data_IF_021881606955
#
_entry.id   IF_021881606955
#
_cell.length_a   1.000
_cell.length_b   1.000
_cell.length_c   1.000
_cell.angle_alpha   90.00
_cell.angle_beta   90.00
_cell.angle_gamma   90.00
#
_symmetry.space_group_name_H-M   'P 1'
#
loop_
_entity.id
_entity.type
_entity.pdbx_description
1 polymer ?
#
# COMPACT_ATOMS: atom_id res chain seq x y z
N UNK A 1 -10.55 -13.64 -16.55
CA UNK A 1 -10.56 -13.51 -15.67
C UNK A 1 -10.70 -12.16 -14.86
N UNK A 2 -11.22 -11.99 -13.74
CA UNK A 2 -11.67 -10.91 -13.40
C UNK A 2 -10.85 -10.38 -12.26
N UNK A 3 -9.94 -9.46 -11.98
CA UNK A 3 -9.10 -9.58 -10.88
C UNK A 3 -9.73 -8.05 -9.68
N UNK A 4 -9.85 -8.20 -8.47
CA UNK A 4 -10.81 -7.24 -7.68
C UNK A 4 -9.50 -7.05 -7.20
N UNK A 5 -9.63 -5.93 -6.55
CA UNK A 5 -8.62 -5.03 -6.01
C UNK A 5 -9.35 -3.89 -4.74
N UNK A 6 -8.71 -4.05 -3.75
CA UNK A 6 -9.47 -3.55 -2.49
C UNK A 6 -9.23 -2.48 -2.30
N UNK A 7 -8.24 -1.54 -3.09
CA UNK A 7 -8.10 -0.28 -3.04
C UNK A 7 -8.03 0.08 -4.59
N UNK A 8 -8.00 1.39 -5.15
CA UNK A 8 -8.86 2.18 -6.12
C UNK A 8 -7.40 3.32 -6.04
N UNK A 9 -6.90 3.06 -7.31
CA UNK A 9 -5.72 4.00 -7.88
C UNK A 9 -6.05 5.52 -7.48
N UNK A 10 -5.09 6.18 -6.60
CA UNK A 10 -5.02 7.65 -5.75
C UNK A 10 -5.67 7.63 -4.32
N UNK A 11 -5.91 6.60 -3.79
CA UNK A 11 -6.53 6.19 -2.63
C UNK A 11 -5.50 6.26 -1.33
N UNK A 12 -5.86 6.94 -0.40
CA UNK A 12 -4.61 6.29 0.73
C UNK A 12 -4.76 5.43 1.18
N UNK A 13 -3.64 5.15 1.54
CA UNK A 13 -3.51 3.75 2.23
C UNK A 13 -2.19 4.08 3.66
N UNK A 14 -1.64 2.89 4.08
CA UNK A 14 -1.26 3.11 5.62
C UNK A 14 -0.58 1.10 5.41
N UNK A 15 0.80 1.46 5.64
CA UNK A 15 1.63 1.05 5.93
C UNK A 15 2.69 0.76 6.64
N UNK A 16 3.59 -0.06 7.48
CA UNK A 16 4.16 0.14 8.24
C UNK A 16 6.01 -0.06 7.51
N UNK A 17 6.74 1.31 7.23
CA UNK A 17 7.36 1.23 7.09
C UNK A 17 9.01 1.71 8.34
N UNK A 18 9.78 0.56 8.33
CA UNK A 18 10.93 0.98 9.01
C UNK A 18 10.50 1.11 10.63
N UNK A 19 9.43 0.06 10.51
CA UNK A 19 8.98 0.29 11.90
C UNK A 19 7.83 1.54 12.57
N UNK A 20 7.47 1.75 11.77
CA UNK A 20 7.05 3.35 11.80
C UNK A 20 5.44 3.26 10.64
N UNK A 21 4.25 3.57 11.06
CA UNK A 21 3.29 3.84 10.45
C UNK A 21 3.32 5.34 9.89
N UNK A 22 3.10 4.38 8.09
CA UNK A 22 3.53 5.31 7.06
C UNK A 22 2.17 5.79 5.92
N UNK A 23 1.76 6.63 5.87
CA UNK A 23 1.06 7.05 4.69
C UNK A 23 1.85 7.14 3.19
N UNK A 24 0.39 6.62 2.34
CA UNK A 24 0.99 6.36 0.88
C UNK A 24 0.17 6.88 0.05
N UNK A 25 -0.15 6.97 -1.10
CA UNK A 25 -0.87 7.08 -2.35
C UNK A 25 -0.47 5.39 -3.37
N UNK A 26 -1.97 5.18 -3.69
CA UNK A 26 -1.83 3.87 -4.47
C UNK A 26 -1.63 4.72 -6.11
N UNK A 27 -0.89 3.92 -6.77
CA UNK A 27 -0.30 4.83 -8.32
C UNK A 27 -0.77 3.72 -8.92
N UNK A 28 -0.54 2.32 -8.65
CA UNK A 28 -0.94 1.25 -9.59
C UNK A 28 -1.17 -0.29 -9.00
N UNK A 29 -2.01 -0.80 -9.90
CA UNK A 29 -1.66 -2.07 -9.13
C UNK A 29 -0.81 -3.16 -10.33
N UNK A 30 -0.57 -4.70 -9.64
CA UNK A 30 -0.67 -5.32 -10.68
C UNK A 30 -1.12 -6.72 -9.67
N UNK A 31 -0.72 -7.97 -10.16
CA UNK A 31 -1.19 -9.54 -9.79
C UNK A 31 -0.08 -10.48 -9.76
N UNK A 32 0.79 -10.35 -8.75
CA UNK A 32 2.05 -11.32 -8.50
C UNK A 32 1.51 -12.79 -8.62
N UNK A 33 2.09 -13.52 -9.72
CA UNK A 33 1.90 -14.77 -8.97
C UNK A 33 2.14 -15.85 -7.95
N UNK A 34 1.37 -16.16 -7.04
CA UNK A 34 1.71 -16.90 -5.92
C UNK A 34 1.49 -15.91 -4.56
N UNK A 35 1.52 -14.46 -5.22
CA UNK A 35 1.51 -13.37 -3.80
C UNK A 35 0.06 -13.04 -3.59
N UNK A 36 -0.50 -12.87 -4.85
CA UNK A 36 -1.68 -11.82 -5.54
C UNK A 36 -1.82 -10.40 -5.87
N UNK A 37 -2.73 -9.75 -5.14
CA UNK A 37 -2.43 -8.00 -5.48
C UNK A 37 -1.52 -7.48 -4.69
N UNK A 38 -0.27 -6.84 -5.87
CA UNK A 38 0.35 -5.91 -5.46
C UNK A 38 0.19 -4.81 -5.66
N UNK A 39 0.45 -3.49 -4.72
CA UNK A 39 0.18 -2.38 -5.55
C UNK A 39 1.62 -1.24 -5.59
N UNK A 40 2.23 -0.43 -6.55
CA UNK A 40 2.83 0.49 -6.75
C UNK A 40 1.90 1.53 -5.66
N UNK A 41 2.76 2.23 -4.43
CA UNK A 41 2.63 2.85 -3.65
C UNK A 41 3.56 3.86 -4.07
N UNK A 42 2.94 5.71 -3.89
CA UNK A 42 4.07 6.55 -3.87
C UNK A 42 3.85 7.24 -2.52
N UNK A 43 5.11 7.66 -1.69
CA UNK A 43 5.18 8.44 -0.63
C UNK A 43 6.12 9.59 -1.08
N UNK A 44 6.27 10.61 0.14
CA UNK A 44 7.25 11.56 0.12
C UNK A 44 8.21 11.25 1.30
N UNK A 45 9.29 11.10 1.25
CA UNK A 45 10.40 11.08 2.29
C UNK A 45 11.60 12.50 1.85
N UNK A 46 11.62 12.72 2.92
CA UNK A 46 12.56 13.83 3.48
C UNK A 46 12.40 14.68 1.94
N UNK A 47 11.58 14.82 1.35
CA UNK A 47 11.00 16.32 0.40
C UNK A 47 11.01 15.89 -1.38
N UNK A 48 11.35 14.40 -1.19
CA UNK A 48 11.84 13.62 -2.44
C UNK A 48 10.47 12.45 -2.39
N UNK A 49 9.99 12.58 -3.67
CA UNK A 49 8.97 11.38 -4.27
C UNK A 49 10.11 9.67 -4.35
N UNK A 50 9.09 8.98 -3.25
CA UNK A 50 10.06 7.63 -3.59
C UNK A 50 8.73 6.66 -3.52
N UNK A 51 8.77 5.89 -4.19
CA UNK A 51 8.16 4.31 -5.35
C UNK A 51 8.69 3.58 -4.42
N UNK A 52 7.69 2.80 -3.73
CA UNK A 52 7.63 1.16 -3.29
C UNK A 52 6.49 0.11 -3.60
N UNK A 53 6.86 -1.13 -3.60
CA UNK A 53 5.57 -2.24 -3.74
C UNK A 53 5.42 -2.72 -2.77
N UNK A 54 4.16 -2.79 -2.49
CA UNK A 54 3.30 -3.66 -1.35
C UNK A 54 2.43 -4.32 -1.81
N UNK A 55 2.64 -5.49 -0.78
CA UNK A 55 1.08 -6.61 -1.08
C UNK A 55 0.20 -6.00 -0.70
N UNK A 56 -0.88 -6.50 -1.35
CA UNK A 56 -2.53 -6.02 -0.34
C UNK A 56 -2.85 -6.19 1.17
N UNK A 57 -2.28 -7.05 1.43
CA UNK A 57 -2.45 -7.48 2.92
C UNK A 57 -1.41 -7.02 4.01
N UNK A 58 -0.54 -5.90 2.96
CA UNK A 58 0.65 -5.36 4.07
C UNK A 58 -0.21 -3.61 3.92
N UNK A 59 -1.36 -4.08 3.50
CA UNK A 59 -1.67 -1.60 3.26
C UNK A 59 -2.90 -2.04 4.10
N UNK A 60 -3.39 -0.81 4.74
CA UNK A 60 -4.54 -0.80 5.38
C UNK A 60 -5.00 0.53 5.26
N UNK A 61 -6.16 0.40 4.97
CA UNK A 61 -7.43 1.36 4.66
C UNK A 61 -7.54 3.17 5.69
N UNK A 62 -6.77 2.89 7.12
CA UNK A 62 -6.63 3.80 7.91
C UNK A 62 -5.78 3.37 8.72
N UNK A 63 -5.09 4.97 9.54
CA UNK A 63 -4.53 4.26 10.52
C UNK A 63 -4.64 3.54 11.45
N UNK A 64 -5.79 3.68 11.55
CA UNK A 64 -6.61 2.94 13.09
C UNK A 64 -6.37 1.35 13.04
N UNK A 65 -6.11 0.58 11.47
CA UNK A 65 -6.87 -0.68 11.16
C UNK A 65 -5.26 -1.05 10.97
N UNK A 66 -4.17 -0.10 11.06
CA UNK A 66 -2.95 -0.52 10.91
C UNK A 66 -2.51 -0.58 12.23
N UNK A 67 -2.40 0.29 13.33
CA UNK A 67 -2.29 -0.49 14.56
C UNK A 67 -2.80 -1.02 15.49
N UNK A 68 -4.12 -1.25 14.98
CA UNK A 68 -5.33 -2.94 15.51
C UNK A 68 -4.44 -3.85 15.16
N UNK A 69 -3.55 -4.21 14.19
CA UNK A 69 -2.61 -5.20 13.28
C UNK A 69 -1.62 -5.16 14.14
N UNK A 70 -1.06 -4.61 14.62
CA UNK A 70 0.30 -4.57 15.45
C UNK A 70 0.32 -5.21 17.26
#
# INVERSE_FOLDING_TARGET
>A
MKIETKYDIGQEVWFVDDGHPTTAQVEAFDYAYGIGVVYLISLLEAGTLAFCVRAETELFPTKEELLKSL
#
